data_IF_693557566915
#
_entry.id   IF_693557566915
#
_cell.length_a   1.000
_cell.length_b   1.000
_cell.length_c   1.000
_cell.angle_alpha   90.00
_cell.angle_beta   90.00
_cell.angle_gamma   90.00
#
_symmetry.space_group_name_H-M   'P 1'
#
loop_
_entity.id
_entity.type
_entity.pdbx_description
1 polymer ?
#
# COMPACT_ATOMS: atom_id res chain seq x y z
N UNK A 1 32.43 35.75 35.28
CA UNK A 1 33.11 34.36 35.46
C UNK A 1 31.73 33.74 34.92
N UNK A 2 30.43 33.73 35.15
CA UNK A 2 29.00 33.86 34.68
C UNK A 2 28.98 33.25 33.39
N UNK A 3 29.22 33.04 32.67
CA UNK A 3 29.03 32.89 31.12
C UNK A 3 29.26 32.31 30.68
N UNK A 4 30.68 30.85 30.90
CA UNK A 4 31.08 29.96 29.93
C UNK A 4 30.21 28.56 30.39
N UNK A 5 30.01 28.54 32.04
CA UNK A 5 29.16 27.27 32.17
C UNK A 5 27.74 27.82 31.90
N UNK A 6 26.80 28.53 31.38
CA UNK A 6 25.49 28.91 30.90
C UNK A 6 25.54 28.81 29.59
N UNK A 7 26.65 28.98 28.70
CA UNK A 7 26.78 28.74 27.40
C UNK A 7 27.35 27.33 27.09
N UNK A 8 27.79 26.52 28.02
CA UNK A 8 28.64 24.87 27.63
C UNK A 8 26.76 24.34 28.25
N UNK A 9 25.96 24.96 29.55
CA UNK A 9 24.69 24.25 29.37
C UNK A 9 23.76 24.06 28.02
N UNK A 10 23.66 25.77 27.49
CA UNK A 10 22.57 25.74 26.54
C UNK A 10 23.55 24.85 25.04
N UNK A 11 25.12 24.83 25.12
CA UNK A 11 24.90 23.99 23.85
C UNK A 11 25.11 22.40 24.26
N UNK A 12 25.10 22.14 25.00
CA UNK A 12 24.68 20.62 25.41
C UNK A 12 23.39 20.69 25.46
N UNK A 13 22.52 21.46 25.91
CA UNK A 13 21.30 21.09 25.42
C UNK A 13 20.87 21.43 24.08
N UNK A 14 21.32 22.11 23.52
CA UNK A 14 20.87 21.99 22.18
C UNK A 14 21.51 20.70 21.68
N UNK A 15 22.77 20.29 21.74
CA UNK A 15 23.45 18.74 21.29
C UNK A 15 22.06 17.74 21.36
N UNK A 16 21.81 17.91 22.79
CA UNK A 16 20.78 16.73 23.00
C UNK A 16 19.48 16.48 22.32
N UNK A 17 18.97 17.64 22.30
CA UNK A 17 17.55 18.24 21.34
C UNK A 17 17.67 17.80 20.18
N UNK A 18 19.20 18.38 19.48
CA UNK A 18 19.52 17.65 18.04
C UNK A 18 19.65 16.21 18.02
N UNK A 19 20.27 15.37 18.53
CA UNK A 19 20.57 13.90 18.87
C UNK A 19 19.08 13.43 18.92
N UNK A 20 17.77 14.07 19.52
CA UNK A 20 17.02 13.40 19.80
C UNK A 20 16.25 13.58 18.77
N UNK A 21 16.06 15.13 17.68
CA UNK A 21 15.93 15.02 16.69
C UNK A 21 15.92 14.03 15.53
N UNK A 22 17.37 13.94 15.51
CA UNK A 22 18.24 12.76 14.54
C UNK A 22 17.50 11.38 14.73
N UNK A 23 17.29 11.15 16.45
CA UNK A 23 16.94 9.64 16.61
C UNK A 23 15.69 9.25 16.09
N UNK A 24 14.63 10.57 16.58
CA UNK A 24 13.07 10.45 16.02
C UNK A 24 13.03 10.57 14.50
N UNK A 25 13.76 10.84 13.39
CA UNK A 25 13.73 11.32 12.08
C UNK A 25 14.23 9.68 11.38
N UNK A 26 15.45 9.28 12.24
CA UNK A 26 15.73 8.25 11.61
C UNK A 26 14.78 7.15 11.72
N UNK A 27 13.91 7.01 13.14
CA UNK A 27 12.75 6.22 13.10
C UNK A 27 11.33 6.35 11.32
N UNK A 28 11.34 7.24 11.22
CA UNK A 28 10.57 7.93 9.94
C UNK A 28 11.20 7.09 8.98
N UNK A 29 12.63 7.67 8.22
CA UNK A 29 12.99 7.15 7.05
C UNK A 29 13.56 5.61 7.44
N UNK A 30 13.98 4.69 8.28
CA UNK A 30 14.40 3.70 7.99
C UNK A 30 13.03 2.01 8.20
N UNK A 31 11.70 2.94 8.12
CA UNK A 31 10.51 2.12 7.95
C UNK A 31 10.96 0.62 6.82
N UNK A 32 11.10 -0.58 7.06
CA UNK A 32 11.39 -1.42 5.90
C UNK A 32 9.97 -1.18 5.00
N UNK A 33 10.17 -1.87 3.66
CA UNK A 33 9.11 -1.76 2.62
C UNK A 33 8.09 -3.02 2.80
N UNK A 34 6.92 -2.65 3.17
CA UNK A 34 5.93 -3.96 3.76
C UNK A 34 6.15 -5.08 2.88
N UNK A 35 6.07 -4.28 1.50
CA UNK A 35 5.29 -5.06 0.10
C UNK A 35 6.75 -4.92 -1.17
N UNK A 36 7.35 -5.86 -1.78
CA UNK A 36 8.61 -5.80 -2.40
C UNK A 36 8.43 -6.46 -3.66
N UNK A 37 9.16 -6.13 -4.78
CA UNK A 37 8.95 -6.76 -6.11
C UNK A 37 9.90 -7.90 -6.22
N UNK A 38 9.16 -9.57 -6.49
CA UNK A 38 10.12 -10.49 -6.16
C UNK A 38 11.65 -10.43 -7.32
N UNK A 39 12.82 -10.58 -7.20
CA UNK A 39 14.06 -10.68 -8.00
C UNK A 39 13.42 -11.46 -9.00
N UNK A 40 13.46 -10.75 -10.41
CA UNK A 40 13.20 -11.20 -11.81
C UNK A 40 11.92 -10.67 -12.13
N UNK A 41 10.93 -10.05 -11.33
CA UNK A 41 9.84 -9.82 -11.60
C UNK A 41 9.46 -9.40 -13.20
N UNK A 42 8.51 -9.51 -13.86
CA UNK A 42 8.10 -9.24 -15.36
C UNK A 42 7.03 -8.19 -15.20
N UNK A 43 6.66 -7.36 -16.28
CA UNK A 43 5.70 -6.75 -16.54
C UNK A 43 4.01 -7.64 -16.76
N UNK A 44 3.29 -7.13 -16.17
CA UNK A 44 2.36 -8.30 -16.64
C UNK A 44 1.33 -7.73 -17.80
N UNK A 45 0.79 -8.64 -18.16
CA UNK A 45 0.07 -8.83 -19.79
C UNK A 45 -1.20 -9.12 -19.43
N UNK A 46 -1.96 -7.98 -19.50
CA UNK A 46 -3.44 -7.80 -19.52
C UNK A 46 -3.56 -8.02 -20.74
N UNK A 47 -4.45 -8.79 -21.22
CA UNK A 47 -5.53 -9.40 -22.66
C UNK A 47 -7.26 -9.09 -21.81
N UNK A 48 -7.28 -9.61 -20.97
CA UNK A 48 -8.81 -10.01 -21.20
C UNK A 48 -9.25 -9.08 -19.74
N UNK A 49 -8.88 -9.30 -18.49
CA UNK A 49 -9.31 -8.67 -17.23
C UNK A 49 -9.85 -9.81 -16.49
N UNK A 50 -9.60 -10.67 -16.64
CA UNK A 50 -9.72 -11.71 -15.54
C UNK A 50 -9.70 -11.88 -14.31
N UNK A 51 -10.14 -11.37 -13.41
CA UNK A 51 -9.79 -11.43 -11.64
C UNK A 51 -9.76 -12.68 -10.80
N UNK A 52 -8.67 -13.31 -10.29
CA UNK A 52 -8.95 -14.50 -9.81
C UNK A 52 -8.51 -14.41 -8.25
N UNK A 53 -9.24 -14.38 -6.96
CA UNK A 53 -8.95 -14.66 -5.98
C UNK A 53 -9.45 -16.04 -5.82
N UNK A 54 -7.96 -17.00 -5.54
CA UNK A 54 -7.97 -18.10 -5.06
C UNK A 54 -7.60 -18.35 -3.62
N UNK A 55 -8.62 -18.85 -3.05
CA UNK A 55 -8.49 -19.89 -1.50
C UNK A 55 -7.44 -18.21 -1.00
N UNK A 56 -7.86 -17.09 -0.70
CA UNK A 56 -7.46 -16.23 -0.21
C UNK A 56 -7.38 -16.00 1.23
N UNK A 57 -6.36 -15.61 2.32
CA UNK A 57 -6.49 -15.27 3.57
C UNK A 57 -5.37 -13.88 3.77
N UNK A 58 -5.94 -12.92 4.79
CA UNK A 58 -5.58 -11.87 4.81
C UNK A 58 -5.91 -11.24 6.33
N UNK A 59 -5.15 -10.80 7.40
CA UNK A 59 -5.36 -10.44 8.97
C UNK A 59 -4.70 -8.89 8.85
N UNK A 60 -3.87 -8.73 8.48
CA UNK A 60 -3.46 -7.14 8.79
C UNK A 60 -2.22 -7.48 9.72
N UNK A 61 -1.90 -8.72 9.53
CA UNK A 61 -0.92 -9.39 11.00
C UNK A 61 -1.46 -9.85 12.41
N UNK A 62 -3.22 -9.39 12.46
CA UNK A 62 -3.70 -9.64 13.12
C UNK A 62 -4.08 -11.78 13.55
N UNK A 63 -4.25 -12.34 14.32
CA UNK A 63 -4.10 -13.86 14.16
C UNK A 63 -5.61 -14.17 13.53
N UNK A 64 -6.77 -13.56 13.34
CA UNK A 64 -7.96 -13.53 12.63
C UNK A 64 -8.51 -12.39 12.55
N UNK A 65 -9.19 -12.25 11.62
CA UNK A 65 -10.88 -11.56 10.80
C UNK A 65 -10.13 -10.97 10.37
N UNK A 66 -11.14 -10.28 9.37
CA UNK A 66 -11.28 -9.46 7.53
C UNK A 66 -11.48 -10.39 6.46
N UNK A 67 -10.56 -10.77 6.02
CA UNK A 67 -10.80 -12.24 4.73
C UNK A 67 -10.55 -13.71 5.21
N UNK A 68 -11.05 -14.85 5.03
CA UNK A 68 -10.46 -15.77 5.49
C UNK A 68 -11.38 -16.83 4.41
N UNK A 69 -10.71 -17.99 3.87
CA UNK A 69 -10.61 -18.66 2.30
C UNK A 69 -11.76 -17.99 1.70
N UNK A 70 -10.93 -17.12 0.97
CA UNK A 70 -12.33 -16.16 0.05
C UNK A 70 -11.58 -16.90 -1.54
N UNK A 71 -12.44 -17.55 -2.16
CA UNK A 71 -12.47 -17.76 -3.60
C UNK A 71 -13.48 -16.66 -4.78
N UNK A 72 -13.21 -15.79 -5.45
CA UNK A 72 -13.74 -15.45 -5.78
C UNK A 72 -13.37 -15.22 -7.61
N UNK A 73 -14.19 -14.99 -8.61
CA UNK A 73 -13.66 -15.02 -10.13
C UNK A 73 -14.78 -14.17 -10.80
N UNK A 74 -13.98 -12.95 -11.32
CA UNK A 74 -14.52 -11.71 -11.50
C UNK A 74 -14.09 -12.18 -13.35
N UNK A 75 -15.40 -12.58 -13.94
CA UNK A 75 -14.95 -12.52 -15.58
C UNK A 75 -14.91 -11.57 -16.49
N UNK A 76 -14.15 -11.32 -17.49
CA UNK A 76 -13.69 -10.28 -18.73
C UNK A 76 -15.29 -9.51 -18.75
N UNK A 77 -15.21 -7.85 -18.56
CA UNK A 77 -16.23 -7.11 -18.38
C UNK A 77 -17.50 -7.20 -17.28
N UNK A 78 -16.88 -8.28 -16.67
CA UNK A 78 -18.47 -8.58 -15.77
C UNK A 78 -18.44 -7.05 -14.46
N UNK A 79 -19.59 -6.80 -14.14
CA UNK A 79 -20.10 -5.91 -13.40
C UNK A 79 -20.18 -6.43 -11.95
N UNK A 80 -19.40 -6.41 -11.16
CA UNK A 80 -19.26 -6.90 -9.74
C UNK A 80 -19.36 -5.83 -8.36
N UNK A 81 -20.19 -5.43 -7.56
CA UNK A 81 -20.73 -5.21 -6.23
C UNK A 81 -20.49 -5.49 -5.27
N UNK A 82 -19.23 -5.09 -4.42
CA UNK A 82 -19.32 -5.65 -3.11
C UNK A 82 -19.91 -4.84 -1.82
N UNK A 83 -20.54 -5.68 -1.44
CA UNK A 83 -21.54 -5.18 -0.50
C UNK A 83 -21.55 -5.80 0.90
N UNK A 84 -21.71 -5.14 2.08
CA UNK A 84 -21.55 -5.54 3.78
C UNK A 84 -21.49 -4.81 4.18
N UNK A 85 -21.57 -5.08 5.89
CA UNK A 85 -21.64 -4.22 7.05
C UNK A 85 -19.97 -3.43 6.69
N UNK A 86 -19.71 -2.10 7.53
CA UNK A 86 -18.61 -1.98 7.76
C UNK A 86 -17.53 -2.45 8.49
N UNK A 87 -16.08 -2.87 8.32
CA UNK A 87 -14.86 -3.64 8.98
C UNK A 87 -15.83 -4.63 7.90
N UNK A 88 -16.56 -4.99 7.05
CA UNK A 88 -16.33 -6.55 6.35
C UNK A 88 -15.33 -6.84 5.26
N UNK A 89 -14.47 -5.92 5.31
CA UNK A 89 -13.36 -6.45 4.12
C UNK A 89 -13.39 -5.91 2.54
N UNK A 90 -14.19 -5.18 2.74
CA UNK A 90 -14.68 -4.69 1.09
C UNK A 90 -14.00 -4.05 0.89
N UNK A 91 -12.95 -2.72 0.98
CA UNK A 91 -11.45 -1.48 0.84
C UNK A 91 -10.63 -2.64 0.87
N UNK A 92 -10.52 -3.44 1.98
CA UNK A 92 -9.63 -4.63 1.78
C UNK A 92 -9.02 -5.50 0.64
N UNK A 93 -10.20 -6.11 -0.05
CA UNK A 93 -10.14 -6.60 -1.20
C UNK A 93 -9.63 -5.72 -2.08
N UNK A 94 -10.33 -4.57 -2.51
CA UNK A 94 -9.71 -3.72 -3.35
C UNK A 94 -8.35 -3.47 -3.00
N UNK A 95 -7.34 -3.21 -1.60
CA UNK A 95 -6.36 -2.52 -1.07
C UNK A 95 -5.67 -4.39 -1.73
N UNK A 96 -6.09 -5.36 -2.11
CA UNK A 96 -5.21 -6.71 -1.73
C UNK A 96 -5.68 -6.99 -3.56
N UNK A 97 -5.70 -6.21 -4.61
CA UNK A 97 -5.90 -6.34 -6.06
C UNK A 97 -5.00 -5.52 -6.26
N UNK A 98 -4.64 -4.70 -5.71
CA UNK A 98 -3.96 -3.37 -6.01
C UNK A 98 -2.56 -3.69 -5.04
N UNK A 99 -2.36 -4.83 -4.73
CA UNK A 99 -0.90 -5.32 -4.40
C UNK A 99 -0.45 -4.28 -2.90
N UNK A 100 -1.38 -3.76 -2.18
CA UNK A 100 -1.19 -3.12 -1.13
C UNK A 100 -0.29 -3.46 -0.03
N UNK A 101 -0.83 -5.04 0.17
CA UNK A 101 -0.34 -5.56 1.18
C UNK A 101 -0.13 -7.09 1.08
N UNK A 102 0.74 -7.74 0.98
CA UNK A 102 0.98 -9.34 0.87
C UNK A 102 0.08 -10.05 1.17
N UNK A 103 -0.77 -10.85 0.57
CA UNK A 103 -1.36 -12.42 1.54
C UNK A 103 -0.57 -13.17 1.80
N UNK A 104 -1.31 -13.53 3.54
CA UNK A 104 -1.03 -14.21 4.62
C UNK A 104 -1.28 -16.11 3.72
N UNK A 105 -2.21 -16.50 3.23
CA UNK A 105 -2.16 -17.37 2.14
C UNK A 105 -2.88 -17.27 1.07
N UNK A 106 -3.17 -18.19 -0.01
CA UNK A 106 -3.54 -17.99 -1.06
C UNK A 106 -2.96 -17.16 -2.41
N UNK A 107 -3.42 -16.65 -2.95
CA UNK A 107 -3.22 -15.61 -4.38
C UNK A 107 -4.22 -15.25 -4.83
N UNK A 108 -3.84 -14.15 -5.45
CA UNK A 108 -4.40 -13.21 -6.67
C UNK A 108 -4.15 -13.94 -8.26
N UNK A 109 -4.73 -13.66 -8.96
CA UNK A 109 -4.86 -13.42 -10.50
C UNK A 109 -5.20 -13.01 -11.46
N UNK A 110 -4.97 -12.38 -12.31
CA UNK A 110 -5.21 -11.63 -13.25
C UNK A 110 -4.27 -12.02 -14.43
N UNK A 111 -5.74 -12.06 -15.37
CA UNK A 111 -5.49 -13.25 -16.57
C UNK A 111 -4.40 -14.79 -16.30
N UNK A 112 -4.74 -15.34 -15.14
CA UNK A 112 -3.80 -16.32 -14.85
C UNK A 112 -2.24 -15.76 -14.35
N UNK A 113 -1.96 -14.30 -14.39
CA UNK A 113 -0.95 -14.32 -13.71
C UNK A 113 -1.10 -13.99 -12.54
N UNK A 114 0.19 -14.45 -11.62
CA UNK A 114 0.04 -13.93 -10.09
C UNK A 114 0.44 -13.00 -9.68
N UNK A 115 -0.74 -11.56 -9.29
CA UNK A 115 -0.03 -10.73 -9.39
C UNK A 115 1.60 -10.18 -8.12
N UNK A 116 1.45 -11.05 -7.50
CA UNK A 116 2.64 -10.75 -6.51
C UNK A 116 4.35 -11.58 -7.42
N UNK A 117 3.93 -11.81 -8.31
CA UNK A 117 5.25 -12.36 -9.03
C UNK A 117 5.33 -10.97 -10.48
N UNK A 118 4.53 -10.24 -10.89
CA UNK A 118 4.75 -9.25 -11.47
C UNK A 118 5.41 -7.89 -10.61
N UNK A 119 5.74 -7.25 -11.67
CA UNK A 119 6.60 -5.73 -11.01
C UNK A 119 5.01 -4.74 -10.60
N UNK A 120 5.29 -4.02 -9.39
CA UNK A 120 4.10 -3.35 -8.71
C UNK A 120 3.07 -1.90 -9.90
N UNK A 121 4.38 -1.83 -10.22
CA UNK A 121 3.92 -0.75 -11.35
C UNK A 121 3.01 -1.03 -12.67
N UNK A 122 3.67 -2.20 -12.79
CA UNK A 122 3.02 -2.63 -14.22
C UNK A 122 1.74 -3.42 -13.61
N UNK A 123 1.13 -3.87 -12.49
CA UNK A 123 0.26 -4.18 -12.20
C UNK A 123 -1.22 -3.12 -11.92
N UNK A 124 -1.01 -2.13 -11.33
CA UNK A 124 -1.11 -0.55 -11.05
C UNK A 124 -1.60 0.23 -12.25
N UNK A 125 -0.58 -0.13 -13.07
CA UNK A 125 -1.06 0.37 -14.78
C UNK A 125 -2.17 0.11 -15.15
N UNK A 126 -2.28 -1.18 -15.10
CA UNK A 126 -3.82 -1.59 -15.42
C UNK A 126 -4.89 -1.85 -14.79
N UNK A 127 -5.01 -0.97 -14.18
CA UNK A 127 -5.98 -0.83 -12.90
C UNK A 127 -6.50 0.66 -12.34
N UNK A 128 -7.64 1.25 -12.92
CA UNK A 128 -8.39 2.84 -12.90
C UNK A 128 -8.94 2.51 -11.47
N UNK A 129 -8.47 3.37 -10.72
CA UNK A 129 -9.24 3.75 -9.58
C UNK A 129 -9.65 4.56 -8.99
N UNK A 130 -11.32 5.09 -8.31
CA UNK A 130 -11.79 6.35 -8.06
C UNK A 130 -12.06 5.94 -6.85
N UNK A 131 -11.15 6.65 -5.41
CA UNK A 131 -11.10 7.19 -4.29
C UNK A 131 -12.71 7.23 -3.36
N UNK A 132 -12.56 6.59 -2.77
CA UNK A 132 -14.04 7.34 -1.39
C UNK A 132 -13.78 9.15 -1.33
N UNK A 133 -12.60 9.11 -0.75
CA UNK A 133 -12.23 10.98 -0.53
C UNK A 133 -11.24 11.03 -1.53
N UNK A 134 -11.22 12.10 -2.25
CA UNK A 134 -10.74 12.53 -3.87
C UNK A 134 -9.78 13.79 -2.94
N UNK A 135 -8.33 13.59 -3.25
CA UNK A 135 -7.08 14.07 -3.10
C UNK A 135 -7.07 14.98 -3.85
N UNK A 136 -7.24 16.40 -4.23
CA UNK A 136 -6.61 16.93 -5.15
C UNK A 136 -5.24 17.81 -4.69
N UNK A 137 -4.34 17.57 -5.70
CA UNK A 137 -3.06 18.55 -4.99
C UNK A 137 -3.43 19.83 -5.73
N UNK A 138 -1.85 21.23 -4.44
CA UNK A 138 -2.43 22.60 -4.91
C UNK A 138 -2.04 22.81 -6.28
N UNK A 139 -2.78 22.40 -7.13
CA UNK A 139 -2.52 22.84 -8.86
C UNK A 139 -3.91 22.81 -9.44
N UNK A 140 -3.36 23.17 -10.56
CA UNK A 140 -5.41 23.66 -11.37
C UNK A 140 -5.94 22.29 -11.47
N UNK A 141 -6.97 22.40 -12.18
CA UNK A 141 -7.81 21.42 -12.51
C UNK A 141 -7.17 20.40 -13.88
N UNK A 142 -6.82 21.20 -14.65
CA UNK A 142 -6.05 20.32 -16.08
C UNK A 142 -5.18 19.79 -15.35
N UNK A 143 -4.06 19.97 -14.66
CA UNK A 143 -2.67 19.02 -14.02
C UNK A 143 -3.53 18.02 -13.27
N UNK A 144 -4.34 18.25 -12.25
CA UNK A 144 -5.01 16.85 -11.59
C UNK A 144 -5.73 15.80 -12.59
N UNK A 145 -6.01 16.60 -13.35
CA UNK A 145 -6.97 15.52 -14.70
C UNK A 145 -6.12 14.49 -15.63
N UNK A 146 -4.08 15.57 -16.02
CA UNK A 146 -3.72 14.91 -16.24
C UNK A 146 -2.63 14.46 -15.59
N UNK A 147 -2.55 13.92 -13.96
CA UNK A 147 -1.79 13.38 -13.34
C UNK A 147 -2.44 11.81 -13.11
N UNK A 148 -3.62 11.52 -13.60
CA UNK A 148 -4.16 10.28 -13.90
C UNK A 148 -4.28 9.42 -14.93
#
# INVERSE_FOLDING_TARGET
MWGMSQWIMWEMSGLFENIGTVQDGIQSISLPRLVEDRPGAKDIAVSHGEIRFDDIRFHYGKQKGVIENLSLTVKPGEKVGIVGRSGAGKSTLVNLLLRFYDLESGRILVDGQEIAAVTQDSLRAQIGMVTQDTSLLHRSVKENILYG
#
